data_IF_257276300119
#
_entry.id   IF_257276300119
#
_cell.length_a   1.000
_cell.length_b   1.000
_cell.length_c   1.000
_cell.angle_alpha   90.00
_cell.angle_beta   90.00
_cell.angle_gamma   90.00
#
_symmetry.space_group_name_H-M   'P 1'
#
loop_
_entity.id
_entity.type
_entity.pdbx_description
1 polymer ?
#
# COMPACT_ATOMS: atom_id res chain seq x y z
N UNK A 1 -55.08 -25.50 20.09
CA UNK A 1 -54.27 -24.34 18.98
C UNK A 1 -54.47 -23.10 19.98
N UNK A 2 -53.43 -22.03 20.92
CA UNK A 2 -53.22 -20.81 21.29
C UNK A 2 -51.71 -20.84 21.30
N UNK A 3 -51.61 -19.89 20.16
CA UNK A 3 -50.46 -19.49 19.60
C UNK A 3 -50.33 -18.17 20.75
N UNK A 4 -49.60 -18.21 21.46
CA UNK A 4 -48.84 -17.09 22.37
C UNK A 4 -47.37 -16.85 21.60
N UNK A 5 -48.53 -15.16 20.63
CA UNK A 5 -47.27 -14.43 20.03
C UNK A 5 -46.76 -13.92 21.26
N UNK A 6 -45.12 -14.06 21.53
CA UNK A 6 -44.41 -13.44 21.92
C UNK A 6 -44.00 -11.94 21.45
N UNK A 7 -44.40 -10.81 22.09
CA UNK A 7 -43.98 -9.55 21.71
C UNK A 7 -42.70 -9.23 21.70
N UNK A 8 -41.96 -9.96 22.07
CA UNK A 8 -40.25 -9.16 22.53
C UNK A 8 -39.28 -9.79 20.96
N UNK A 9 -40.12 -10.20 19.85
CA UNK A 9 -39.32 -10.11 18.49
C UNK A 9 -39.26 -9.19 17.42
N UNK A 10 -39.27 -7.87 17.92
CA UNK A 10 -39.35 -6.98 16.69
C UNK A 10 -39.05 -5.43 17.25
N UNK A 11 -38.04 -5.41 18.45
CA UNK A 11 -37.73 -4.10 18.68
C UNK A 11 -35.70 -4.57 18.99
N UNK A 12 -34.67 -4.96 18.02
CA UNK A 12 -33.53 -5.14 18.40
C UNK A 12 -33.25 -4.98 16.99
N UNK A 13 -33.40 -4.06 16.07
CA UNK A 13 -32.93 -3.31 14.81
C UNK A 13 -33.13 -1.68 15.60
N UNK A 14 -31.85 -1.46 16.11
CA UNK A 14 -31.64 -0.66 15.79
C UNK A 14 -30.41 0.21 16.69
N UNK A 15 -29.23 0.79 16.65
CA UNK A 15 -27.79 1.06 17.18
C UNK A 15 -26.77 0.38 18.09
N UNK A 16 -26.15 -0.13 17.11
CA UNK A 16 -24.72 -0.33 18.07
C UNK A 16 -25.13 1.38 18.93
N UNK A 17 -24.71 1.37 20.37
CA UNK A 17 -24.22 2.58 21.12
C UNK A 17 -23.70 3.20 20.21
N UNK A 18 -23.83 4.51 20.66
CA UNK A 18 -22.80 5.56 19.99
C UNK A 18 -22.46 5.58 21.43
N UNK A 19 -20.88 5.12 21.63
CA UNK A 19 -20.54 5.15 22.99
C UNK A 19 -20.38 6.49 23.48
N UNK A 20 -20.64 6.63 24.64
CA UNK A 20 -20.66 7.89 25.40
C UNK A 20 -19.67 8.67 25.28
N UNK A 21 -19.57 9.90 24.67
CA UNK A 21 -18.49 11.04 23.96
C UNK A 21 -17.42 11.16 25.19
N UNK A 22 -16.10 10.02 25.06
CA UNK A 22 -15.16 10.41 25.66
C UNK A 22 -14.79 11.44 26.55
N UNK A 23 -14.51 11.86 27.73
CA UNK A 23 -14.17 13.36 28.12
C UNK A 23 -13.02 13.21 27.86
N UNK A 24 -12.65 14.80 27.37
CA UNK A 24 -11.59 15.03 27.01
C UNK A 24 -10.16 14.82 27.81
N UNK A 25 -10.57 13.90 28.86
CA UNK A 25 -9.37 13.62 29.84
C UNK A 25 -9.21 12.04 29.73
N UNK A 26 -10.27 11.30 29.08
CA UNK A 26 -10.30 9.86 29.03
C UNK A 26 -9.72 10.04 27.44
N UNK A 27 -9.93 10.84 26.78
CA UNK A 27 -8.93 10.99 25.30
C UNK A 27 -7.40 11.12 25.36
N UNK A 28 -7.22 11.94 26.08
CA UNK A 28 -5.21 12.06 26.41
C UNK A 28 -4.87 10.89 27.01
N UNK A 29 -5.49 10.34 27.92
CA UNK A 29 -4.77 8.85 28.32
C UNK A 29 -4.93 8.06 27.29
N UNK A 30 -5.89 7.87 26.57
CA UNK A 30 -5.80 6.71 25.33
C UNK A 30 -4.82 7.30 24.47
N UNK A 31 -4.75 8.69 24.19
CA UNK A 31 -3.95 9.13 23.00
C UNK A 31 -2.12 8.12 23.53
N UNK A 32 -1.91 8.89 25.18
CA UNK A 32 -0.63 8.48 25.68
C UNK A 32 0.01 7.06 25.47
N UNK A 33 -0.81 6.38 25.21
CA UNK A 33 -0.88 4.99 24.61
C UNK A 33 0.27 4.78 23.39
N UNK A 34 0.14 5.69 22.13
CA UNK A 34 0.22 5.90 20.98
C UNK A 34 1.93 7.18 20.90
N UNK A 35 1.93 7.35 21.92
CA UNK A 35 2.96 8.27 21.65
C UNK A 35 4.24 7.62 21.71
N UNK A 36 4.77 6.35 21.54
CA UNK A 36 5.77 6.09 21.87
C UNK A 36 5.72 5.91 20.45
N UNK A 37 5.32 5.05 19.57
CA UNK A 37 4.87 4.88 18.50
C UNK A 37 5.00 6.37 17.47
N UNK A 38 4.78 6.60 18.03
CA UNK A 38 5.03 8.45 16.96
C UNK A 38 6.57 8.72 16.75
N UNK A 39 7.29 8.32 18.20
CA UNK A 39 8.63 8.86 18.69
C UNK A 39 9.57 8.06 17.71
N UNK A 40 9.11 6.85 17.40
CA UNK A 40 10.03 5.51 16.64
C UNK A 40 9.56 5.85 15.25
N UNK A 41 8.62 6.38 14.80
CA UNK A 41 7.82 7.73 13.16
C UNK A 41 8.87 8.37 13.52
N UNK A 42 8.86 9.36 14.06
CA UNK A 42 9.28 10.70 14.04
C UNK A 42 10.90 10.48 13.94
N UNK A 43 11.61 9.74 14.65
CA UNK A 43 13.37 9.40 14.78
C UNK A 43 13.18 9.22 13.41
N UNK A 44 12.51 7.94 12.87
CA UNK A 44 13.37 7.33 11.30
C UNK A 44 12.93 8.04 10.13
N UNK A 45 11.08 8.46 10.23
CA UNK A 45 11.39 9.33 8.52
C UNK A 45 12.28 11.01 8.94
N UNK A 46 12.01 11.27 10.13
CA UNK A 46 12.86 12.75 10.30
C UNK A 46 14.50 12.30 9.96
N UNK A 47 15.22 11.23 10.56
CA UNK A 47 16.22 10.94 10.15
C UNK A 47 16.88 10.78 8.86
N UNK A 48 15.74 10.34 8.45
CA UNK A 48 15.83 10.23 6.97
C UNK A 48 15.92 11.29 5.43
N UNK A 49 14.86 12.40 5.83
CA UNK A 49 14.71 13.55 5.61
C UNK A 49 15.95 14.36 5.59
N UNK A 50 16.50 14.24 7.33
CA UNK A 50 17.86 15.05 7.33
C UNK A 50 19.09 14.77 7.21
N UNK A 51 19.31 13.25 5.94
CA UNK A 51 20.21 12.86 5.55
C UNK A 51 20.92 11.68 7.00
N UNK A 52 20.41 11.58 8.25
CA UNK A 52 21.57 10.85 9.46
C UNK A 52 21.42 9.37 8.80
N UNK A 53 20.46 9.19 8.36
CA UNK A 53 20.34 7.37 8.05
C UNK A 53 20.06 6.93 6.47
N UNK A 54 20.51 6.44 5.80
CA UNK A 54 19.28 5.65 4.60
C UNK A 54 18.55 5.32 4.79
N UNK A 55 17.29 4.88 3.75
CA UNK A 55 15.93 4.01 4.49
C UNK A 55 16.52 2.83 4.95
N UNK A 56 17.59 2.24 4.84
CA UNK A 56 17.70 0.76 5.48
C UNK A 56 18.06 0.99 6.80
N UNK A 57 19.02 2.14 6.88
CA UNK A 57 19.46 2.48 8.32
C UNK A 57 18.11 2.90 9.18
N UNK A 58 18.13 3.60 8.60
CA UNK A 58 16.56 4.07 9.13
C UNK A 58 15.76 2.99 9.96
N UNK A 59 15.28 1.67 8.88
CA UNK A 59 14.45 0.35 9.39
C UNK A 59 15.33 -0.05 10.15
N UNK A 60 16.45 -0.16 10.18
CA UNK A 60 17.44 -0.54 11.63
C UNK A 60 16.93 0.15 13.32
N UNK A 61 17.26 1.12 12.87
CA UNK A 61 17.04 2.34 14.00
C UNK A 61 15.69 2.21 14.77
N UNK A 62 14.98 2.07 13.56
CA UNK A 62 13.22 1.80 13.93
C UNK A 62 12.87 0.50 14.85
N UNK A 63 13.90 -0.54 14.20
CA UNK A 63 13.37 -1.67 14.66
C UNK A 63 14.15 -2.04 16.02
N UNK A 64 15.63 -1.51 16.12
CA UNK A 64 16.26 -1.21 17.25
C UNK A 64 15.54 -0.35 18.79
N UNK A 65 14.74 0.43 18.01
CA UNK A 65 13.92 1.28 18.90
C UNK A 65 12.84 0.68 19.85
N UNK A 66 11.83 0.24 18.73
CA UNK A 66 10.61 -0.99 18.54
C UNK A 66 10.97 -1.78 19.71
N UNK A 67 12.52 -2.52 19.67
CA UNK A 67 12.71 -3.85 20.81
C UNK A 67 12.86 -2.74 21.94
N UNK A 68 13.67 -1.59 22.39
CA UNK A 68 13.36 -1.72 23.23
C UNK A 68 12.57 -0.79 23.90
N UNK A 69 11.78 -0.50 23.26
CA UNK A 69 9.85 -0.07 23.32
C UNK A 69 9.29 -1.27 24.43
N UNK A 70 9.22 -2.56 23.45
CA UNK A 70 9.02 -3.31 23.72
C UNK A 70 9.63 -4.39 25.21
N UNK A 71 10.59 -4.25 25.05
CA UNK A 71 11.40 -4.71 26.15
C UNK A 71 10.58 -3.80 27.84
N UNK A 72 10.65 -2.48 27.86
CA UNK A 72 10.42 -1.55 28.60
C UNK A 72 9.32 -1.41 28.40
N UNK A 73 8.10 -1.41 28.06
CA UNK A 73 6.73 -1.83 28.45
C UNK A 73 6.45 -2.96 28.98
N UNK A 74 7.72 -4.14 29.19
CA UNK A 74 7.61 -5.53 30.10
C UNK A 74 6.49 -6.26 29.73
N UNK A 75 6.42 -6.11 27.85
CA UNK A 75 5.38 -7.04 27.08
C UNK A 75 6.16 -8.14 26.49
N UNK A 76 7.78 -7.84 26.27
CA UNK A 76 8.59 -8.97 25.40
C UNK A 76 9.12 -10.26 26.27
N UNK A 77 8.33 -11.17 26.06
CA UNK A 77 9.34 -12.07 26.75
C UNK A 77 10.32 -13.25 25.56
N UNK A 78 11.33 -13.84 25.49
CA UNK A 78 12.17 -14.39 25.02
C UNK A 78 11.75 -15.01 23.49
N UNK A 79 10.50 -16.16 24.05
CA UNK A 79 9.45 -16.77 23.02
C UNK A 79 9.18 -15.80 21.95
N UNK A 80 8.83 -14.70 22.27
CA UNK A 80 8.08 -13.74 21.02
C UNK A 80 8.77 -12.92 20.54
N UNK A 81 10.46 -13.07 21.09
CA UNK A 81 10.96 -12.16 20.37
C UNK A 81 11.75 -13.39 19.06
N UNK A 82 11.74 -14.62 19.55
CA UNK A 82 12.36 -15.11 18.67
C UNK A 82 11.53 -16.01 17.15
N UNK A 83 9.68 -15.86 18.07
CA UNK A 83 8.84 -15.63 17.42
C UNK A 83 8.65 -14.58 16.31
N UNK A 84 8.98 -12.95 16.55
CA UNK A 84 9.47 -11.69 15.89
C UNK A 84 10.06 -12.31 15.01
N UNK A 85 11.28 -12.55 15.08
CA UNK A 85 12.85 -12.34 14.29
C UNK A 85 12.35 -13.64 13.40
N UNK A 86 11.76 -14.46 13.59
CA UNK A 86 11.58 -15.79 12.58
C UNK A 86 10.55 -15.01 11.42
N UNK A 87 9.37 -14.71 12.04
CA UNK A 87 8.42 -14.35 10.93
C UNK A 87 8.57 -12.96 10.63
N UNK A 88 10.12 -12.50 10.79
CA UNK A 88 10.50 -11.27 10.13
C UNK A 88 11.51 -12.23 8.79
N UNK A 89 12.39 -12.94 9.34
CA UNK A 89 13.42 -13.87 8.35
C UNK A 89 12.52 -14.17 7.40
N UNK A 90 11.24 -14.82 7.33
CA UNK A 90 10.56 -15.86 6.47
C UNK A 90 10.11 -14.51 5.31
N UNK A 91 9.22 -13.50 6.10
CA UNK A 91 8.98 -12.31 5.14
C UNK A 91 10.17 -11.82 3.92
N UNK A 92 11.51 -11.53 4.95
CA UNK A 92 12.59 -11.00 4.43
C UNK A 92 12.85 -12.30 3.22
N UNK A 93 12.80 -13.13 3.24
CA UNK A 93 13.54 -14.79 2.79
C UNK A 93 12.46 -14.47 0.89
N UNK A 94 10.95 -14.02 1.42
CA UNK A 94 10.12 -14.31 -0.05
C UNK A 94 10.43 -12.99 -0.04
N UNK A 95 11.07 -12.07 0.28
CA UNK A 95 11.42 -10.73 -0.76
C UNK A 95 12.34 -11.11 -1.62
N UNK A 96 13.61 -11.86 -1.00
CA UNK A 96 14.67 -11.97 -1.65
C UNK A 96 14.60 -12.76 -3.08
N UNK A 97 13.51 -13.85 -2.88
CA UNK A 97 13.41 -14.95 -3.32
C UNK A 97 12.57 -14.15 -4.73
N UNK A 98 11.78 -13.59 -4.68
CA UNK A 98 11.04 -12.84 -5.56
C UNK A 98 11.95 -11.44 -6.60
N UNK A 99 12.56 -11.08 -5.75
CA UNK A 99 13.97 -10.19 -6.28
C UNK A 99 14.86 -10.93 -7.38
N UNK A 100 15.50 -12.07 -6.96
CA UNK A 100 16.34 -13.28 -7.69
C UNK A 100 15.66 -13.25 -8.87
N UNK A 101 14.14 -13.89 -8.64
CA UNK A 101 13.32 -14.23 -10.01
C UNK A 101 12.85 -13.23 -10.76
N UNK A 102 12.87 -12.13 -10.56
CA UNK A 102 12.50 -10.63 -11.20
C UNK A 102 13.49 -10.04 -12.06
N UNK A 103 15.17 -10.45 -11.00
CA UNK A 103 16.04 -10.00 -11.93
C UNK A 103 16.10 -11.25 -13.20
N UNK A 104 15.90 -12.27 -13.05
CA UNK A 104 16.56 -13.79 -13.77
C UNK A 104 14.93 -13.09 -15.02
N UNK A 105 14.11 -13.08 -14.78
CA UNK A 105 13.07 -12.63 -15.54
C UNK A 105 13.23 -11.26 -16.10
N UNK A 106 13.77 -10.45 -16.39
CA UNK A 106 14.06 -9.32 -16.39
C UNK A 106 15.35 -9.45 -17.95
N UNK A 107 16.09 -10.53 -16.78
CA UNK A 107 17.08 -10.66 -18.01
C UNK A 107 16.67 -11.83 -19.16
N UNK A 108 15.58 -12.82 -19.20
CA UNK A 108 14.66 -13.23 -20.14
C UNK A 108 14.28 -12.52 -20.96
N UNK A 109 13.34 -11.15 -20.40
CA UNK A 109 12.97 -10.68 -21.36
C UNK A 109 13.92 -9.62 -22.39
N UNK A 110 14.92 -8.96 -21.70
CA UNK A 110 16.32 -8.62 -22.04
C UNK A 110 16.70 -9.19 -23.71
N UNK A 111 17.00 -10.46 -23.20
CA UNK A 111 17.25 -11.56 -24.37
C UNK A 111 15.54 -11.89 -25.45
N UNK A 112 14.98 -11.84 -25.25
CA UNK A 112 13.52 -12.10 -25.84
C UNK A 112 13.20 -10.74 -26.86
N UNK A 113 13.94 -9.77 -26.29
CA UNK A 113 13.42 -8.39 -27.06
C UNK A 113 12.16 -7.78 -26.73
N UNK A 114 11.25 -8.60 -26.07
CA UNK A 114 10.03 -8.12 -25.78
C UNK A 114 9.20 -7.12 -25.45
N UNK A 115 10.51 -6.39 -24.37
CA UNK A 115 9.71 -5.17 -24.30
C UNK A 115 9.85 -3.92 -25.72
N UNK A 116 10.79 -4.04 -26.55
CA UNK A 116 11.24 -3.96 -27.34
C UNK A 116 9.78 -3.64 -28.73
N UNK A 117 9.80 -4.97 -28.42
CA UNK A 117 8.18 -5.50 -29.62
C UNK A 117 7.13 -4.73 -29.22
N UNK A 118 6.97 -4.76 -27.68
CA UNK A 118 5.54 -4.06 -27.13
C UNK A 118 5.65 -2.76 -27.30
N UNK A 119 6.77 -1.88 -27.14
CA UNK A 119 7.18 -0.78 -27.04
C UNK A 119 6.61 0.07 -28.84
N UNK A 120 7.32 -1.14 -29.96
CA UNK A 120 7.37 -0.26 -31.14
C UNK A 120 5.41 -1.05 -31.35
N UNK A 121 4.98 -1.97 -31.05
CA UNK A 121 3.30 -2.04 -31.35
C UNK A 121 2.49 -0.65 -30.60
N UNK A 122 2.74 -0.49 -29.28
CA UNK A 122 2.07 0.62 -28.90
C UNK A 122 2.40 1.64 -29.52
N UNK A 123 3.66 1.95 -30.06
CA UNK A 123 4.27 3.09 -30.75
C UNK A 123 3.33 3.51 -32.13
N UNK A 124 2.75 2.38 -32.56
CA UNK A 124 2.06 2.09 -34.06
C UNK A 124 0.62 2.04 -33.28
N UNK A 125 0.07 2.32 -32.31
CA UNK A 125 -1.33 3.14 -31.78
C UNK A 125 -1.06 4.23 -31.84
N UNK A 126 -2.01 5.04 -32.64
CA UNK A 126 -2.12 6.34 -32.99
C UNK A 126 -3.24 6.87 -32.23
N UNK A 127 -2.77 6.45 -30.62
CA UNK A 127 -3.27 6.91 -28.91
C UNK A 127 -2.66 7.73 -28.44
N UNK A 128 -3.07 8.64 -27.83
CA UNK A 128 -2.03 9.76 -26.83
C UNK A 128 -1.77 8.97 -25.79
N UNK A 129 -0.54 9.41 -25.48
CA UNK A 129 0.12 8.74 -24.32
C UNK A 129 -0.29 8.27 -23.10
N UNK A 130 -1.15 9.89 -22.45
CA UNK A 130 -1.49 9.57 -21.60
C UNK A 130 -2.62 8.52 -21.40
N UNK A 131 -3.49 7.78 -22.75
CA UNK A 131 -4.16 7.19 -22.87
C UNK A 131 -3.99 5.66 -22.41
N UNK A 132 -2.31 5.21 -23.37
CA UNK A 132 -2.00 3.97 -23.17
C UNK A 132 -1.60 4.23 -21.26
N UNK A 133 -0.94 4.84 -20.73
CA UNK A 133 -0.84 4.93 -19.06
C UNK A 133 -1.94 4.81 -18.37
N UNK A 134 -3.00 5.21 -19.26
CA UNK A 134 -4.22 5.13 -18.10
C UNK A 134 -4.93 3.87 -17.79
N UNK A 135 -4.63 2.92 -19.40
CA UNK A 135 -4.85 1.60 -19.67
C UNK A 135 -3.84 1.25 -18.84
N UNK A 136 -2.44 1.23 -18.95
CA UNK A 136 -1.67 0.68 -17.68
C UNK A 136 -1.86 0.62 -16.23
N UNK A 137 -2.54 2.04 -15.91
CA UNK A 137 -2.81 2.50 -14.49
C UNK A 137 -3.83 1.04 -13.98
N UNK A 138 -4.89 1.04 -14.73
CA UNK A 138 -6.36 0.20 -14.97
C UNK A 138 -5.21 -1.54 -14.67
N UNK A 139 -4.66 -1.93 -15.64
CA UNK A 139 -4.08 -2.75 -15.23
C UNK A 139 -3.45 -3.10 -13.88
N UNK A 140 -2.64 -2.26 -13.76
CA UNK A 140 -2.35 -2.24 -12.09
C UNK A 140 -3.34 -2.24 -11.14
N UNK A 141 -4.31 -1.78 -11.25
CA UNK A 141 -5.51 -1.61 -9.77
C UNK A 141 -5.95 -3.30 -10.33
N UNK A 142 -6.05 -3.84 -11.61
CA UNK A 142 -6.57 -5.14 -11.50
C UNK A 142 -5.50 -6.31 -11.02
N UNK A 143 -4.41 -6.34 -11.24
CA UNK A 143 -3.47 -7.12 -11.52
C UNK A 143 -3.22 -6.87 -9.81
N UNK A 144 -3.12 -5.43 -8.80
CA UNK A 144 -2.86 -5.05 -7.52
C UNK A 144 -3.89 -6.19 -6.74
N UNK A 145 -5.20 -6.60 -7.44
CA UNK A 145 -6.19 -7.21 -6.36
C UNK A 145 -5.83 -8.59 -6.19
N UNK A 146 -4.58 -9.19 -6.94
CA UNK A 146 -4.08 -10.43 -7.03
C UNK A 146 -3.05 -10.46 -6.10
N UNK A 147 -1.62 -9.64 -6.74
CA UNK A 147 -0.50 -9.70 -6.65
C UNK A 147 -0.05 -8.84 -5.26
N UNK A 148 0.72 -9.22 -4.67
CA UNK A 148 1.38 -8.35 -3.49
C UNK A 148 1.98 -7.22 -3.67
N UNK A 149 2.37 -6.35 -3.26
CA UNK A 149 2.42 -4.96 -4.06
C UNK A 149 4.20 -5.41 -4.69
N UNK A 150 5.00 -5.57 -3.56
CA UNK A 150 6.51 -5.68 -3.88
C UNK A 150 6.67 -6.04 -5.44
N UNK A 151 6.12 -7.65 -5.27
CA UNK A 151 6.20 -8.55 -6.19
C UNK A 151 5.22 -8.42 -7.76
N UNK A 152 4.25 -7.79 -7.71
CA UNK A 152 3.59 -6.98 -9.17
C UNK A 152 4.78 -5.82 -9.53
N UNK A 153 5.45 -5.33 -8.46
CA UNK A 153 6.14 -4.22 -9.02
C UNK A 153 7.72 -4.50 -9.49
N UNK A 154 8.29 -5.30 -8.72
CA UNK A 154 9.61 -5.99 -9.57
C UNK A 154 9.12 -6.82 -10.89
N UNK A 155 8.60 -7.59 -10.69
CA UNK A 155 8.09 -7.95 -12.19
C UNK A 155 7.66 -7.26 -13.26
N UNK A 156 6.77 -5.82 -12.94
CA UNK A 156 6.10 -5.63 -14.30
C UNK A 156 7.03 -4.13 -15.03
N UNK A 157 7.85 -3.91 -13.58
CA UNK A 157 8.81 -2.89 -14.63
C UNK A 157 9.94 -2.83 -14.97
N UNK A 158 10.73 -4.14 -15.46
CA UNK A 158 11.28 -4.54 -16.39
C UNK A 158 10.48 -4.21 -18.20
N UNK A 159 9.39 -4.33 -17.72
CA UNK A 159 8.38 -4.44 -19.05
C UNK A 159 7.50 -3.11 -19.38
N UNK A 160 6.98 -2.05 -18.23
CA UNK A 160 6.82 -1.25 -18.73
C UNK A 160 7.65 0.25 -18.34
N UNK A 161 8.72 0.22 -18.11
CA UNK A 161 9.53 1.43 -18.04
C UNK A 161 9.97 1.11 -19.19
N UNK A 162 10.37 0.55 -20.19
CA UNK A 162 10.88 0.95 -21.65
C UNK A 162 10.06 1.40 -22.53
N UNK A 163 8.37 1.03 -22.13
CA UNK A 163 6.81 1.41 -22.58
C UNK A 163 7.36 2.77 -22.45
N UNK A 164 7.52 3.35 -20.93
CA UNK A 164 6.99 4.60 -20.39
C UNK A 164 8.07 5.68 -21.13
N UNK A 165 9.29 4.85 -21.36
CA UNK A 165 10.45 6.29 -21.76
C UNK A 165 10.73 6.22 -23.42
N UNK A 166 9.73 5.28 -24.14
CA UNK A 166 9.57 5.45 -25.33
C UNK A 166 8.10 6.50 -25.75
N UNK A 167 7.31 7.00 -25.13
CA UNK A 167 6.58 7.77 -25.10
C UNK A 167 6.98 9.09 -24.65
N UNK A 168 6.66 10.31 -25.60
CA UNK A 168 6.58 11.32 -25.46
C UNK A 168 5.45 12.55 -24.61
N UNK A 169 5.65 12.40 -23.67
CA UNK A 169 4.82 13.08 -22.68
C UNK A 169 5.53 14.67 -22.14
N UNK A 170 6.34 15.00 -22.95
CA UNK A 170 6.94 16.84 -22.71
C UNK A 170 7.61 17.02 -21.70
N UNK A 171 7.91 15.90 -21.10
CA UNK A 171 8.95 16.31 -19.58
C UNK A 171 10.38 15.04 -20.22
N UNK A 172 10.93 15.66 -18.97
CA UNK A 172 12.10 14.94 -18.52
C UNK A 172 12.34 13.23 -18.46
N UNK A 173 12.76 12.37 -19.29
CA UNK A 173 12.80 10.83 -18.64
C UNK A 173 13.01 10.48 -17.34
N UNK A 174 14.09 11.18 -16.37
CA UNK A 174 13.40 10.90 -14.90
C UNK A 174 12.47 11.40 -14.28
N UNK A 175 12.08 12.69 -14.71
CA UNK A 175 10.26 12.84 -14.30
C UNK A 175 9.57 12.25 -14.48
N UNK A 176 9.62 10.96 -16.14
CA UNK A 176 8.46 10.44 -16.27
C UNK A 176 8.37 9.74 -15.55
N UNK A 177 9.60 8.69 -15.21
CA UNK A 177 10.37 7.37 -14.34
C UNK A 177 9.35 7.62 -12.95
N UNK A 178 10.03 8.89 -12.43
CA UNK A 178 9.40 9.08 -11.04
C UNK A 178 8.05 9.28 -10.67
N UNK A 179 7.28 10.08 -12.08
CA UNK A 179 6.24 10.12 -11.68
C UNK A 179 5.19 9.02 -12.07
N UNK A 180 5.12 8.34 -13.34
CA UNK A 180 5.74 6.55 -13.52
C UNK A 180 5.54 5.88 -12.11
N UNK A 181 6.45 6.00 -11.43
CA UNK A 181 6.33 5.34 -10.52
C UNK A 181 5.82 5.45 -9.36
N UNK A 182 5.22 6.67 -8.95
CA UNK A 182 3.97 7.10 -7.63
C UNK A 182 3.01 6.59 -8.28
N UNK A 183 2.45 6.79 -9.47
CA UNK A 183 1.03 6.46 -10.26
C UNK A 183 1.22 4.72 -9.77
N UNK A 184 2.42 4.03 -10.64
CA UNK A 184 1.87 2.34 -9.88
C UNK A 184 1.97 2.41 -8.46
N UNK A 185 3.10 2.89 -7.87
CA UNK A 185 2.63 2.36 -5.99
C UNK A 185 1.35 2.50 -6.21
N UNK A 186 0.90 3.85 -6.10
CA UNK A 186 -0.45 4.22 -5.77
C UNK A 186 -2.21 3.08 -6.71
N UNK A 187 -1.29 3.11 -7.72
CA UNK A 187 -2.45 2.05 -7.94
C UNK A 187 -2.40 0.77 -7.55
N UNK A 188 -0.94 -0.05 -6.96
CA UNK A 188 -0.84 -1.00 -6.46
C UNK A 188 -1.63 -0.99 -5.20
N UNK A 189 -1.05 -0.11 -4.25
CA UNK A 189 -2.01 -0.06 -2.71
C UNK A 189 -3.73 0.12 -3.16
N UNK A 190 -4.21 1.11 -4.22
CA UNK A 190 -5.61 0.71 -4.54
C UNK A 190 -6.09 -0.72 -4.77
N UNK A 191 -5.38 -1.43 -5.20
CA UNK A 191 -5.92 -2.02 -5.37
C UNK A 191 -6.08 -3.84 -4.53
N UNK A 192 -4.63 -3.56 -3.43
CA UNK A 192 -5.15 -3.76 -2.36
C UNK A 192 -5.85 -3.74 -1.40
N UNK A 193 -6.63 -2.94 -1.64
CA UNK A 193 -8.02 -2.07 -0.76
C UNK A 193 -9.29 -2.38 -1.61
N UNK A 194 -9.05 -2.90 -3.07
CA UNK A 194 -9.76 -3.27 -4.08
C UNK A 194 -10.79 -4.58 -3.27
N UNK A 195 -12.46 -4.21 -3.93
CA UNK A 195 -13.01 -5.38 -4.06
C UNK A 195 -12.48 -6.30 -5.16
N UNK A 196 -12.49 -7.83 -5.52
CA UNK A 196 -12.93 -8.53 -4.67
C UNK A 196 -11.61 -9.40 -3.79
N UNK A 197 -10.68 -9.22 -3.78
CA UNK A 197 -9.57 -9.43 -3.22
C UNK A 197 -8.80 -8.82 -1.80
N UNK A 198 -9.42 -7.58 -1.42
CA UNK A 198 -8.82 -6.53 -0.63
C UNK A 198 -7.82 -7.09 0.48
N UNK A 199 -6.78 -7.70 0.13
CA UNK A 199 -5.97 -8.46 1.24
C UNK A 199 -5.55 -7.77 2.37
N UNK A 200 -5.54 -6.36 2.44
CA UNK A 200 -5.73 -5.65 3.73
C UNK A 200 -7.17 -5.66 4.54
N UNK A 201 -8.49 -5.52 3.69
CA UNK A 201 -9.68 -5.58 4.18
C UNK A 201 -10.23 -6.93 4.80
N UNK A 202 -9.41 -8.23 4.20
CA UNK A 202 -9.55 -9.63 4.54
C UNK A 202 -8.68 -9.63 5.55
N UNK A 203 -7.45 -8.75 6.01
CA UNK A 203 -6.76 -8.71 7.10
C UNK A 203 -7.41 -8.70 8.69
N UNK A 204 -8.17 -7.16 8.81
CA UNK A 204 -8.79 -6.48 9.47
C UNK A 204 -9.97 -7.21 9.58
N UNK A 205 -10.86 -8.00 8.26
CA UNK A 205 -12.49 -8.45 8.90
C UNK A 205 -11.70 -9.67 9.83
N UNK A 206 -10.67 -10.31 9.69
CA UNK A 206 -10.18 -11.66 10.06
C UNK A 206 -9.76 -11.35 11.66
N UNK A 207 -9.59 -9.79 12.43
CA UNK A 207 -9.34 -9.74 13.38
C UNK A 207 -10.75 -9.25 14.20
N UNK A 208 -11.94 -8.28 13.53
CA UNK A 208 -13.52 -7.90 13.65
C UNK A 208 -14.35 -8.82 13.16
N UNK A 209 -14.13 -10.25 13.76
CA UNK A 209 -15.11 -11.73 13.30
C UNK A 209 -16.60 -11.36 13.55
N UNK A 210 -16.92 -9.72 14.44
CA UNK A 210 -17.98 -9.87 14.64
C UNK A 210 -18.46 -8.92 13.21
N UNK A 211 -17.78 -8.49 12.28
CA UNK A 211 -18.34 -7.55 11.14
C UNK A 211 -18.63 -8.76 9.61
N UNK A 212 -19.43 -8.21 9.25
CA UNK A 212 -19.61 -9.41 7.71
C UNK A 212 -18.71 -8.60 6.88
N UNK A 213 -18.27 -8.91 5.81
CA UNK A 213 -16.84 -8.53 4.55
C UNK A 213 -17.79 -7.60 4.18
N UNK A 214 -18.92 -7.86 3.63
CA UNK A 214 -19.59 -6.23 2.86
C UNK A 214 -19.67 -5.54 3.52
N UNK A 215 -20.00 -5.62 4.83
CA UNK A 215 -20.23 -4.54 5.59
C UNK A 215 -18.65 -3.35 5.78
N UNK A 216 -17.50 -4.47 5.65
CA UNK A 216 -16.03 -3.95 5.47
C UNK A 216 -15.94 -2.89 4.53
N UNK A 217 -16.08 -3.62 3.29
CA UNK A 217 -16.06 -3.11 1.44
C UNK A 217 -17.16 -1.57 1.47
N UNK A 218 -17.98 -1.88 2.12
CA UNK A 218 -19.18 -0.58 1.93
C UNK A 218 -18.22 0.38 2.82
N UNK A 219 -17.64 0.39 4.24
CA UNK A 219 -17.05 1.61 4.65
C UNK A 219 -16.04 1.79 3.83
N UNK A 220 -15.40 1.31 3.63
CA UNK A 220 -13.57 2.02 2.89
C UNK A 220 -14.00 2.03 1.27
N UNK A 221 -15.04 2.43 0.37
CA UNK A 221 -15.89 2.70 -0.67
C UNK A 221 -15.57 4.52 -0.85
N UNK A 222 -15.59 5.00 0.11
CA UNK A 222 -15.04 6.22 0.50
C UNK A 222 -13.41 6.49 0.50
N UNK A 223 -12.75 5.79 1.23
CA UNK A 223 -11.64 5.93 0.85
C UNK A 223 -11.04 5.44 0.11
N UNK A 224 -11.71 4.21 -1.25
CA UNK A 224 -11.15 3.83 -2.42
C UNK A 224 -11.39 4.89 -3.56
N UNK A 225 -12.95 5.66 -2.89
CA UNK A 225 -12.65 7.01 -4.39
C UNK A 225 -11.46 7.90 -4.15
N UNK A 226 -11.59 8.07 -3.03
CA UNK A 226 -10.39 9.06 -2.66
C UNK A 226 -9.17 8.62 -3.56
N UNK A 227 -8.84 7.31 -3.14
CA UNK A 227 -7.64 7.15 -3.86
C UNK A 227 -7.58 7.15 -5.52
N UNK A 228 -8.26 6.87 -5.35
CA UNK A 228 -9.23 6.74 -7.38
C UNK A 228 -9.10 8.46 -7.48
N UNK A 229 -9.42 8.94 -7.26
CA UNK A 229 -9.24 10.94 -7.51
C UNK A 229 -7.99 10.98 -7.26
N UNK A 230 -6.63 10.39 -5.86
CA UNK A 230 -5.48 11.09 -6.20
C UNK A 230 -4.75 10.39 -7.28
N UNK A 231 -5.22 9.47 -7.48
CA UNK A 231 -4.15 8.78 -8.54
C UNK A 231 -4.46 9.64 -10.07
N UNK A 232 -6.08 10.03 -10.13
CA UNK A 232 -6.42 10.82 -11.93
C UNK A 232 -6.05 12.11 -11.21
N UNK A 233 -5.63 12.72 -10.15
CA UNK A 233 -4.94 14.40 -9.91
C UNK A 233 -3.42 14.41 -10.12
N UNK A 234 -2.67 13.53 -9.90
CA UNK A 234 -1.74 13.13 -10.13
C UNK A 234 -1.11 12.82 -11.20
N UNK A 235 -2.30 11.92 -12.15
CA UNK A 235 -2.26 11.70 -13.55
C UNK A 235 -2.19 12.61 -14.52
N UNK A 236 -3.35 13.89 -13.94
CA UNK A 236 -3.38 14.95 -14.94
C UNK A 236 -2.38 16.08 -14.35
N UNK A 237 -2.12 16.54 -13.25
CA UNK A 237 -1.08 17.43 -12.50
C UNK A 237 -0.38 16.90 -12.11
N UNK A 238 0.98 16.24 -12.82
CA UNK A 238 2.32 15.85 -12.63
C UNK A 238 3.01 16.44 -11.46
N UNK A 239 2.77 17.59 -11.78
CA UNK A 239 3.72 18.58 -11.27
C UNK A 239 3.52 18.57 -9.49
N UNK A 240 2.66 17.55 -8.94
CA UNK A 240 2.30 17.60 -7.36
C UNK A 240 3.28 16.43 -7.31
N UNK A 241 3.27 15.13 -8.04
CA UNK A 241 4.43 14.21 -7.99
C UNK A 241 5.86 14.83 -7.98
N UNK A 242 6.21 15.41 -8.73
CA UNK A 242 7.42 16.10 -9.39
C UNK A 242 7.96 17.62 -8.41
N UNK A 243 7.07 18.24 -7.87
CA UNK A 243 7.09 19.50 -7.32
C UNK A 243 8.86 19.25 -5.89
N UNK A 244 8.50 18.22 -5.28
CA UNK A 244 9.46 17.67 -4.44
C UNK A 244 10.63 17.78 -4.90
N UNK A 245 10.55 16.74 -6.12
CA UNK A 245 12.35 16.65 -6.94
C UNK A 245 12.83 17.12 -7.61
N UNK A 246 11.77 18.57 -8.45
CA UNK A 246 12.72 19.27 -8.96
C UNK A 246 12.96 20.37 -7.89
N UNK A 247 12.92 20.49 -6.83
CA UNK A 247 14.11 21.27 -5.58
C UNK A 247 15.10 20.97 -5.27
N UNK A 248 15.98 19.82 -5.54
CA UNK A 248 17.08 18.94 -5.50
C UNK A 248 17.56 19.10 -6.96
#
# INVERSE_FOLDING_TARGET
>A
MRARRDPLGAVQARGRPVGARASWRARFETTRAVWPILIVFAVVVLGIYLGWFSPTDGAAVGAFATLVLAVVSGGLRWKGFVESVIAAGITSAMMFLIMFAAELFSAALALSQLPNEISHWIGGLALPPVMILLCLLIIYIILGCFMESLAMVLLTLPVFVPVMTSLDFGMTSDAVLIWFGILVLMSVETGMISPPFGMNLFLINSIAKDVPIQQTYLGVLGFYAMDILRILLVLFVPGLALWLTGLG
#
